data_IF_338591391805
#
_entry.id   IF_338591391805
#
_cell.length_a   1.000
_cell.length_b   1.000
_cell.length_c   1.000
_cell.angle_alpha   90.00
_cell.angle_beta   90.00
_cell.angle_gamma   90.00
#
_symmetry.space_group_name_H-M   'P 1'
#
loop_
_entity.id
_entity.type
_entity.pdbx_description
1 polymer ?
#
# COMPACT_ATOMS: atom_id res chain seq x y z
N UNK A 1 -16.54 60.59 -16.51
CA UNK A 1 -16.04 60.33 -14.93
C UNK A 1 -16.23 58.89 -14.98
N UNK A 2 -17.91 58.24 -15.09
CA UNK A 2 -18.51 56.96 -14.79
C UNK A 2 -17.83 56.23 -15.58
N UNK A 3 -17.33 56.12 -17.05
CA UNK A 3 -16.82 55.38 -17.97
C UNK A 3 -15.55 55.23 -18.14
N UNK A 4 -14.48 56.41 -17.76
CA UNK A 4 -13.31 56.33 -17.21
C UNK A 4 -13.27 55.38 -15.71
N UNK A 5 -13.58 55.44 -14.74
CA UNK A 5 -13.39 54.70 -13.76
C UNK A 5 -13.92 52.86 -14.14
N UNK A 6 -15.15 52.65 -15.29
CA UNK A 6 -15.09 51.28 -15.28
C UNK A 6 -14.06 50.33 -16.39
N UNK A 7 -13.33 51.57 -16.58
CA UNK A 7 -12.11 50.95 -17.68
C UNK A 7 -10.95 50.69 -17.29
N UNK A 8 -10.57 51.29 -15.58
CA UNK A 8 -9.50 51.10 -14.58
C UNK A 8 -10.17 49.76 -13.86
N UNK A 9 -11.38 49.93 -13.37
CA UNK A 9 -11.55 48.68 -12.71
C UNK A 9 -11.37 47.23 -13.46
N UNK A 10 -12.20 46.96 -15.03
CA UNK A 10 -11.96 46.17 -15.69
C UNK A 10 -10.02 46.11 -15.92
N UNK A 11 -9.60 47.06 -16.20
CA UNK A 11 -7.86 46.59 -16.48
C UNK A 11 -7.35 46.28 -15.18
N UNK A 12 -7.83 46.87 -14.13
CA UNK A 12 -7.03 46.34 -12.56
C UNK A 12 -7.63 44.49 -12.24
N UNK A 13 -8.85 44.34 -12.72
CA UNK A 13 -9.22 43.06 -12.85
C UNK A 13 -8.34 41.99 -13.63
N UNK A 14 -7.94 42.39 -15.03
CA UNK A 14 -7.11 41.79 -15.99
C UNK A 14 -5.89 41.56 -15.47
N UNK A 15 -5.22 42.58 -14.84
CA UNK A 15 -3.89 42.73 -13.95
C UNK A 15 -4.16 41.52 -13.05
N UNK A 16 -5.22 41.62 -12.21
CA UNK A 16 -5.12 40.57 -11.02
C UNK A 16 -4.92 38.96 -11.38
N UNK A 17 -5.86 39.04 -12.47
CA UNK A 17 -6.31 37.31 -13.06
C UNK A 17 -4.98 37.28 -14.09
N UNK A 18 -4.14 38.08 -14.75
CA UNK A 18 -2.83 37.38 -15.16
C UNK A 18 -1.94 37.50 -14.37
N UNK A 19 -1.64 37.97 -12.89
CA UNK A 19 -0.90 37.60 -11.93
C UNK A 19 -0.93 36.61 -11.01
N UNK A 20 -2.34 35.94 -10.69
CA UNK A 20 -2.84 34.92 -10.66
C UNK A 20 -2.83 33.50 -11.87
N UNK A 21 -3.25 34.11 -12.82
CA UNK A 21 -2.52 33.13 -13.62
C UNK A 21 -0.89 32.46 -13.92
N UNK A 22 0.18 33.97 -13.66
CA UNK A 22 1.43 33.61 -13.50
C UNK A 22 1.53 32.99 -12.60
N UNK A 23 1.34 33.19 -11.30
CA UNK A 23 1.67 32.59 -10.50
C UNK A 23 1.15 30.84 -10.16
N UNK A 24 -0.02 30.14 -10.72
CA UNK A 24 -0.29 29.62 -10.69
C UNK A 24 0.53 29.04 -11.77
N UNK A 25 0.60 29.29 -13.11
CA UNK A 25 1.91 28.99 -14.32
C UNK A 25 3.18 28.53 -13.56
N UNK A 26 3.66 29.38 -12.65
CA UNK A 26 5.01 28.91 -11.91
C UNK A 26 5.11 27.90 -10.83
N UNK A 27 3.95 27.80 -10.03
CA UNK A 27 3.77 26.75 -9.27
C UNK A 27 3.67 25.39 -10.09
N UNK A 28 2.88 24.95 -11.46
CA UNK A 28 3.03 24.47 -12.26
C UNK A 28 4.04 24.13 -12.56
N UNK A 29 5.02 24.79 -13.08
CA UNK A 29 6.57 24.78 -13.67
C UNK A 29 7.06 23.99 -12.60
N UNK A 30 7.15 24.46 -11.44
CA UNK A 30 8.11 23.74 -10.05
C UNK A 30 7.68 22.38 -9.83
N UNK A 31 6.38 21.97 -9.69
CA UNK A 31 5.76 20.48 -9.80
C UNK A 31 6.44 19.80 -10.97
N UNK A 32 6.84 20.42 -12.19
CA UNK A 32 7.32 19.31 -13.09
C UNK A 32 8.41 19.15 -13.11
N UNK A 33 8.95 20.13 -12.90
CA UNK A 33 10.31 20.43 -12.10
C UNK A 33 10.62 18.97 -11.73
N UNK A 34 9.97 19.31 -10.37
CA UNK A 34 10.14 18.07 -9.10
C UNK A 34 9.85 17.03 -9.87
N UNK A 35 8.54 16.61 -10.27
CA UNK A 35 8.43 15.25 -10.97
C UNK A 35 9.55 14.54 -12.01
N UNK A 36 9.73 15.62 -12.76
CA UNK A 36 11.13 15.18 -13.43
C UNK A 36 12.40 14.83 -12.67
N UNK A 37 13.16 15.54 -11.65
CA UNK A 37 13.57 15.53 -10.94
C UNK A 37 13.69 14.00 -9.76
N UNK A 38 12.37 13.37 -9.36
CA UNK A 38 11.66 12.11 -8.71
C UNK A 38 12.41 11.11 -9.31
N UNK A 39 11.84 11.34 -10.49
CA UNK A 39 11.16 10.68 -11.85
C UNK A 39 13.03 9.52 -12.45
N UNK A 40 13.67 10.43 -12.13
CA UNK A 40 15.39 10.15 -12.36
C UNK A 40 15.70 9.47 -11.18
N UNK A 41 15.42 10.07 -10.35
CA UNK A 41 15.91 8.93 -8.46
C UNK A 41 15.15 7.55 -8.61
N UNK A 42 14.37 7.79 -9.33
CA UNK A 42 13.45 6.44 -8.59
C UNK A 42 13.72 5.07 -10.01
N UNK A 43 14.53 5.38 -10.63
CA UNK A 43 14.93 4.43 -11.99
C UNK A 43 15.83 3.46 -11.05
N UNK A 44 15.44 2.40 -11.31
CA UNK A 44 16.08 1.35 -10.49
C UNK A 44 15.98 0.65 -9.19
N UNK A 45 15.10 1.85 -8.45
CA UNK A 45 14.75 1.62 -6.83
C UNK A 45 14.11 0.67 -6.65
N UNK A 46 14.12 -0.21 -5.74
CA UNK A 46 13.18 -0.71 -5.22
C UNK A 46 11.88 -0.45 -4.46
N UNK A 47 10.93 -0.48 -4.97
CA UNK A 47 9.65 -0.14 -3.69
C UNK A 47 8.69 -1.27 -3.57
N UNK A 48 8.58 -1.18 -1.92
CA UNK A 48 7.58 -2.71 -1.65
C UNK A 48 6.54 -1.53 -1.12
N UNK A 49 5.27 -2.33 -1.83
CA UNK A 49 4.12 -1.26 -1.14
C UNK A 49 2.84 -2.37 -0.46
N UNK A 50 2.22 -2.38 0.80
CA UNK A 50 1.14 -2.64 1.21
C UNK A 50 -0.41 -2.14 0.51
N UNK A 51 -0.75 -2.96 -0.48
CA UNK A 51 -1.99 -2.75 -0.77
C UNK A 51 -3.03 -2.86 0.37
N UNK A 52 -4.00 -2.25 0.97
CA UNK A 52 -4.93 -2.40 2.18
C UNK A 52 -6.13 -3.07 1.83
N UNK A 53 -6.78 -4.04 2.56
CA UNK A 53 -8.18 -4.39 1.73
C UNK A 53 -9.12 -3.15 1.58
N UNK A 54 -9.43 -2.12 2.76
CA UNK A 54 -10.05 -1.12 2.19
C UNK A 54 -9.75 -0.39 0.69
N UNK A 55 -8.51 -0.20 0.71
CA UNK A 55 -8.10 0.49 -0.83
C UNK A 55 -9.07 -0.41 -1.83
N UNK A 56 -8.89 -1.90 -1.46
CA UNK A 56 -9.35 -2.44 -2.48
C UNK A 56 -11.08 -2.85 -2.84
N UNK A 57 -11.51 -2.54 -1.75
CA UNK A 57 -12.76 -2.65 -1.92
C UNK A 57 -13.54 -1.16 -1.95
N UNK A 58 -13.28 -0.18 -2.44
CA UNK A 58 -13.26 1.03 -2.89
C UNK A 58 -13.05 1.47 -4.17
N UNK A 59 -13.65 1.34 -5.49
CA UNK A 59 -13.43 1.26 -6.92
C UNK A 59 -12.75 2.95 -7.14
N UNK A 60 -12.51 3.63 -6.35
CA UNK A 60 -11.78 4.87 -6.69
C UNK A 60 -10.49 5.40 -6.09
N UNK A 61 -10.34 4.77 -4.99
CA UNK A 61 -9.37 4.41 -4.38
C UNK A 61 -8.30 3.50 -4.82
N UNK A 62 -9.09 2.17 -5.53
CA UNK A 62 -8.51 1.10 -5.90
C UNK A 62 -7.79 1.36 -7.35
N UNK A 63 -8.86 2.43 -8.16
CA UNK A 63 -7.69 2.87 -9.47
C UNK A 63 -7.15 4.11 -9.23
N UNK A 64 -7.06 4.33 -8.05
CA UNK A 64 -5.99 5.58 -7.67
C UNK A 64 -4.86 4.81 -7.37
N UNK A 65 -4.85 4.53 -6.65
CA UNK A 65 -3.69 3.32 -6.51
C UNK A 65 -2.97 2.64 -7.82
N UNK A 66 -4.21 1.54 -8.37
CA UNK A 66 -3.52 1.10 -9.44
C UNK A 66 -2.80 2.38 -10.41
N UNK A 67 -3.23 3.86 -10.59
CA UNK A 67 -2.67 4.81 -11.69
C UNK A 67 -1.79 5.00 -10.83
N UNK A 68 -1.56 5.13 -9.68
CA UNK A 68 0.16 5.28 -9.19
C UNK A 68 1.20 4.43 -8.97
N UNK A 69 0.84 3.03 -8.82
CA UNK A 69 1.96 1.79 -9.57
C UNK A 69 2.13 2.12 -10.77
N UNK A 70 1.48 2.59 -11.54
CA UNK A 70 1.76 2.68 -12.90
C UNK A 70 2.56 3.69 -13.51
N UNK A 71 2.50 5.10 -12.54
CA UNK A 71 3.36 6.06 -13.07
C UNK A 71 5.11 6.22 -12.05
N UNK A 72 4.71 5.12 -11.28
CA UNK A 72 6.11 4.95 -10.35
C UNK A 72 6.76 3.93 -11.47
N UNK A 73 6.09 2.75 -11.93
CA UNK A 73 6.59 2.10 -13.24
C UNK A 73 7.25 2.69 -14.41
N UNK A 74 6.78 3.86 -14.77
CA UNK A 74 7.35 4.54 -15.79
C UNK A 74 8.42 5.39 -15.73
N UNK A 75 8.20 5.65 -14.20
CA UNK A 75 9.46 5.98 -13.86
C UNK A 75 10.83 5.43 -13.51
N UNK A 76 10.29 4.10 -14.28
CA UNK A 76 11.53 2.95 -14.02
C UNK A 76 11.87 2.58 -12.93
N UNK A 77 10.71 2.76 -11.75
CA UNK A 77 10.63 1.92 -10.47
C UNK A 77 10.85 0.62 -10.87
N UNK A 78 11.44 -0.40 -9.79
CA UNK A 78 11.01 -1.81 -9.30
C UNK A 78 9.71 -2.03 -8.56
N UNK A 79 8.60 -2.55 -8.66
CA UNK A 79 7.34 -2.61 -7.69
C UNK A 79 7.06 -3.89 -7.40
N UNK A 80 7.01 -4.04 -6.35
CA UNK A 80 6.64 -5.21 -5.38
C UNK A 80 5.34 -4.98 -4.59
N UNK A 81 4.53 -5.55 -4.70
CA UNK A 81 3.03 -4.81 -4.21
C UNK A 81 2.67 -6.37 -3.22
N UNK A 82 2.96 -6.00 -1.83
CA UNK A 82 1.80 -6.93 -0.84
C UNK A 82 0.56 -6.56 -0.11
N UNK A 83 -0.17 -7.22 -0.89
CA UNK A 83 -1.69 -7.10 -0.37
C UNK A 83 -2.45 -7.66 0.36
N UNK A 84 -3.29 -7.22 1.03
CA UNK A 84 -3.93 -7.45 2.67
C UNK A 84 -4.89 -8.73 2.63
N UNK A 85 -5.56 -9.82 3.42
CA UNK A 85 -6.63 -10.34 3.38
C UNK A 85 -7.61 -9.31 3.59
N UNK A 86 -8.60 -9.92 2.88
CA UNK A 86 -9.89 -9.10 3.04
C UNK A 86 -10.59 -10.22 4.00
N UNK A 87 -11.49 -9.46 4.69
CA UNK A 87 -12.06 -9.88 5.54
C UNK A 87 -13.66 -10.25 4.52
N UNK A 88 -14.26 -10.93 4.33
CA UNK A 88 -15.02 -11.70 3.79
C UNK A 88 -16.76 -11.06 4.06
N UNK A 89 -16.53 -11.10 5.39
CA UNK A 89 -17.77 -10.63 5.84
C UNK A 89 -17.95 -9.24 5.99
N UNK A 90 -17.08 -8.25 5.87
CA UNK A 90 -17.51 -7.13 4.92
C UNK A 90 -17.44 -6.57 3.82
N UNK A 91 -17.16 -7.57 2.42
CA UNK A 91 -16.93 -7.00 1.29
C UNK A 91 -17.88 -7.03 0.76
N UNK A 92 -18.22 -5.58 0.23
CA UNK A 92 -19.18 -5.73 -1.25
C UNK A 92 -18.68 -6.87 -2.35
N UNK A 93 -17.55 -7.18 -2.22
CA UNK A 93 -16.58 -7.94 -3.43
C UNK A 93 -17.03 -9.17 -3.12
N UNK A 94 -17.60 -9.80 -1.99
CA UNK A 94 -18.61 -10.99 -2.29
C UNK A 94 -19.99 -11.64 -3.36
N UNK A 95 -20.33 -9.55 -3.43
CA UNK A 95 -21.60 -9.54 -3.97
C UNK A 95 -21.82 -9.55 -5.58
N UNK A 96 -19.86 -8.98 -5.90
CA UNK A 96 -19.18 -8.79 -6.80
C UNK A 96 -18.86 -10.58 -7.42
N UNK A 97 -18.61 -11.10 -6.85
CA UNK A 97 -18.29 -12.51 -6.57
C UNK A 97 -19.64 -13.51 -7.49
N UNK A 98 -20.07 -14.17 -8.44
CA UNK A 98 -21.02 -14.82 -8.71
C UNK A 98 -21.90 -15.39 -7.75
N UNK A 99 -23.34 -14.61 -7.84
CA UNK A 99 -24.19 -14.96 -6.77
C UNK A 99 -24.48 -16.29 -6.12
N UNK A 100 -24.10 -17.54 -7.11
CA UNK A 100 -23.99 -18.83 -6.60
C UNK A 100 -22.82 -19.38 -5.58
N UNK A 101 -21.80 -18.21 -5.61
CA UNK A 101 -20.39 -18.50 -4.86
C UNK A 101 -20.74 -17.42 -3.71
N UNK A 102 -21.02 -16.69 -3.74
CA UNK A 102 -21.66 -15.50 -2.29
C UNK A 102 -22.57 -16.14 -2.04
N UNK A 103 -23.56 -16.95 -2.13
CA UNK A 103 -24.44 -17.55 -1.21
C UNK A 103 -24.05 -19.16 -0.74
N UNK A 104 -22.76 -19.71 -1.42
CA UNK A 104 -22.05 -20.58 -0.54
C UNK A 104 -21.04 -20.35 0.40
N UNK A 105 -21.01 -19.31 0.26
CA UNK A 105 -19.84 -18.63 1.17
C UNK A 105 -20.79 -18.23 2.53
N UNK A 106 -21.73 -17.50 1.96
CA UNK A 106 -22.78 -16.69 3.24
C UNK A 106 -23.34 -18.47 3.78
N UNK A 107 -23.48 -19.73 3.63
CA UNK A 107 -23.80 -20.58 4.21
C UNK A 107 -22.81 -21.55 5.16
N UNK A 108 -21.44 -20.78 4.34
CA UNK A 108 -20.52 -21.30 5.53
C UNK A 108 -20.19 -20.19 7.16
N UNK A 109 -21.52 -20.30 7.75
CA UNK A 109 -22.25 -19.46 8.91
C UNK A 109 -21.21 -19.99 9.84
N UNK A 110 -20.30 -21.00 10.10
CA UNK A 110 -19.62 -21.18 11.23
C UNK A 110 -18.11 -20.31 11.55
N UNK A 111 -18.43 -19.12 12.00
CA UNK A 111 -17.00 -18.42 12.39
C UNK A 111 -15.56 -18.98 12.07
N UNK A 112 -15.77 -20.61 12.55
CA UNK A 112 -14.56 -21.54 12.34
C UNK A 112 -13.86 -21.97 11.30
N UNK A 113 -14.73 -22.04 10.38
CA UNK A 113 -14.89 -21.81 9.07
C UNK A 113 -13.90 -21.00 8.33
N UNK A 114 -13.93 -19.52 8.69
CA UNK A 114 -13.51 -18.68 7.86
C UNK A 114 -11.83 -18.12 8.44
N UNK A 115 -11.87 -18.94 9.48
CA UNK A 115 -10.36 -19.34 10.12
C UNK A 115 -9.68 -20.25 9.18
N UNK A 116 -9.88 -21.06 8.47
CA UNK A 116 -9.87 -22.20 7.70
C UNK A 116 -8.62 -21.43 6.56
N UNK A 117 -7.26 -21.75 6.86
CA UNK A 117 -6.52 -21.49 5.86
C UNK A 117 -6.51 -22.20 4.54
N UNK A 118 -7.18 -23.09 4.32
CA UNK A 118 -7.69 -23.24 2.67
C UNK A 118 -8.37 -22.73 2.08
N UNK A 119 -9.33 -21.61 2.78
CA UNK A 119 -10.83 -21.28 2.32
C UNK A 119 -10.18 -19.48 1.97
N UNK A 120 -9.11 -19.16 2.84
CA UNK A 120 -8.38 -17.90 2.97
C UNK A 120 -7.62 -17.93 1.91
N UNK A 121 -6.82 -18.79 1.31
CA UNK A 121 -5.65 -19.24 0.70
C UNK A 121 -6.69 -18.84 -0.67
N UNK A 122 -7.71 -19.54 -1.33
CA UNK A 122 -8.85 -19.43 -2.24
C UNK A 122 -8.72 -17.69 -2.43
N UNK A 123 -9.09 -17.16 -1.47
CA UNK A 123 -10.03 -15.35 -1.70
C UNK A 123 -8.72 -14.89 -1.97
N UNK A 124 -7.62 -15.43 -1.27
CA UNK A 124 -6.41 -14.30 -1.18
C UNK A 124 -5.95 -14.17 -2.78
N UNK A 125 -5.87 -15.78 -3.34
CA UNK A 125 -5.79 -16.11 -4.88
C UNK A 125 -6.39 -15.38 -5.51
N UNK A 126 -8.00 -14.99 -5.61
CA UNK A 126 -8.85 -14.40 -6.53
C UNK A 126 -8.80 -12.61 -6.28
N UNK A 127 -8.44 -12.24 -4.97
CA UNK A 127 -8.23 -10.58 -4.53
C UNK A 127 -6.88 -10.56 -5.93
N UNK A 128 -5.49 -11.46 -5.61
CA UNK A 128 -4.65 -11.25 -6.53
C UNK A 128 -4.37 -11.27 -7.48
N UNK A 129 -5.36 -12.36 -8.15
CA UNK A 129 -6.04 -12.03 -9.49
C UNK A 129 -6.78 -10.94 -10.07
N UNK A 130 -7.24 -10.29 -9.56
CA UNK A 130 -8.20 -8.89 -9.51
C UNK A 130 -7.68 -8.25 -9.31
N UNK A 131 -6.39 -8.00 -8.54
CA UNK A 131 -5.07 -6.83 -8.93
C UNK A 131 -4.67 -6.76 -10.11
N UNK A 132 -3.46 -8.22 -10.30
CA UNK A 132 -3.20 -8.39 -11.50
C UNK A 132 -3.84 -7.87 -13.07
N UNK A 133 -5.12 -8.55 -13.04
CA UNK A 133 -6.11 -7.53 -14.00
C UNK A 133 -6.30 -6.49 -14.09
N UNK A 134 -6.29 -5.81 -13.23
CA UNK A 134 -6.24 -4.05 -12.52
C UNK A 134 -5.33 -3.63 -13.20
N UNK A 135 -4.04 -4.11 -12.77
CA UNK A 135 -2.97 -3.37 -13.07
C UNK A 135 -2.15 -3.51 -15.23
N UNK A 136 -2.69 -5.16 -15.05
CA UNK A 136 -3.12 -5.33 -17.03
C UNK A 136 -3.50 -4.38 -17.64
N UNK A 137 -5.07 -4.12 -17.78
CA UNK A 137 -5.72 -3.20 -18.00
C UNK A 137 -5.51 -2.05 -18.38
N UNK A 138 -4.42 -1.79 -17.44
CA UNK A 138 -3.51 -0.18 -17.75
C UNK A 138 -2.10 -0.09 -18.47
N UNK A 139 -1.69 -1.44 -19.20
CA UNK A 139 -0.38 -1.91 -19.36
C UNK A 139 0.55 -2.14 -18.67
N UNK A 140 0.57 -2.41 -17.40
CA UNK A 140 1.18 -2.78 -16.47
C UNK A 140 2.19 -4.99 -16.96
N UNK A 141 2.91 -4.65 -16.53
CA UNK A 141 3.46 -6.35 -16.63
C UNK A 141 3.24 -6.73 -15.53
N UNK A 142 2.29 -7.59 -14.86
CA UNK A 142 2.00 -7.69 -14.16
C UNK A 142 1.68 -9.61 -13.59
N UNK A 143 2.70 -10.11 -12.35
CA UNK A 143 2.47 -11.39 -11.92
C UNK A 143 1.83 -11.98 -10.33
N UNK A 144 0.59 -12.52 -10.60
CA UNK A 144 0.13 -12.93 -9.09
C UNK A 144 1.08 -14.06 -8.47
N UNK A 145 1.72 -13.70 -6.96
CA UNK A 145 2.13 -14.96 -6.85
C UNK A 145 1.49 -15.11 -5.01
N UNK A 146 2.28 -15.82 -4.87
CA UNK A 146 2.19 -16.38 -3.12
C UNK A 146 3.46 -16.38 -2.58
N UNK A 147 3.58 -16.57 -1.29
CA UNK A 147 4.49 -17.13 -0.46
C UNK A 147 5.23 -18.58 -0.57
N UNK A 148 3.86 -19.25 -1.63
CA UNK A 148 4.46 -20.76 -1.59
C UNK A 148 5.13 -20.64 -3.36
N UNK A 149 5.13 -20.25 -3.83
CA UNK A 149 5.55 -19.92 -5.01
C UNK A 149 7.14 -19.84 -5.21
N UNK A 150 8.31 -20.79 -5.88
CA UNK A 150 9.23 -20.69 -6.08
C UNK A 150 10.21 -20.48 -4.76
N UNK A 151 9.27 -21.49 -3.19
CA UNK A 151 9.94 -21.22 -2.23
C UNK A 151 10.30 -19.90 -1.33
N UNK A 152 9.04 -18.53 -2.01
CA UNK A 152 9.61 -17.18 -2.06
C UNK A 152 9.72 -17.03 -0.47
N UNK A 153 8.76 -17.73 0.41
CA UNK A 153 8.59 -17.46 1.90
C UNK A 153 8.41 -18.88 2.45
N UNK A 154 8.89 -18.54 4.16
CA UNK A 154 8.01 -20.19 4.86
C UNK A 154 8.12 -19.59 5.85
N UNK A 155 6.86 -20.44 6.51
CA UNK A 155 6.18 -20.12 7.51
C UNK A 155 6.43 -20.69 8.90
N UNK A 156 6.09 -20.28 10.10
CA UNK A 156 5.99 -20.41 11.45
C UNK A 156 4.58 -19.85 12.08
N UNK A 157 4.13 -21.16 12.68
CA UNK A 157 2.55 -20.82 13.64
C UNK A 157 3.54 -19.59 14.44
N UNK A 158 2.93 -18.47 14.40
CA UNK A 158 2.97 -17.68 15.79
C UNK A 158 2.51 -18.09 17.18
N UNK A 159 2.79 -17.70 18.09
CA UNK A 159 2.43 -17.95 19.16
C UNK A 159 1.13 -16.78 19.54
N UNK A 160 1.40 -15.68 19.27
CA UNK A 160 0.51 -14.53 19.36
C UNK A 160 -0.30 -14.71 18.32
N UNK A 161 -2.19 -14.49 19.29
CA UNK A 161 -3.22 -14.35 18.54
C UNK A 161 -3.14 -12.86 18.28
N UNK A 162 -3.56 -12.86 16.99
CA UNK A 162 -4.06 -11.36 16.54
C UNK A 162 -5.70 -10.99 16.72
N UNK A 163 -5.83 -9.80 17.30
CA UNK A 163 -7.14 -9.34 17.29
C UNK A 163 -6.98 -8.62 16.61
N UNK A 164 -8.28 -8.22 15.37
CA UNK A 164 -8.93 -7.16 14.96
C UNK A 164 -10.02 -6.17 15.85
N UNK A 165 -10.11 -4.95 16.03
CA UNK A 165 -10.77 -4.41 16.15
C UNK A 165 -12.00 -3.68 14.66
N UNK A 166 -13.08 -4.39 14.62
CA UNK A 166 -14.01 -3.99 13.80
C UNK A 166 -15.41 -3.46 13.75
N UNK A 167 -15.62 -2.58 14.16
CA UNK A 167 -17.15 -1.68 14.25
C UNK A 167 -16.78 -1.89 15.99
N UNK A 168 -16.13 -1.49 16.45
CA UNK A 168 -15.94 -1.94 18.22
C UNK A 168 -16.07 -2.97 18.76
N UNK A 169 -16.55 -4.46 17.90
CA UNK A 169 -15.92 -5.75 18.00
C UNK A 169 -14.50 -6.20 17.95
N UNK A 170 -14.11 -7.00 19.03
CA UNK A 170 -12.43 -7.52 19.14
C UNK A 170 -12.65 -8.92 17.88
N UNK A 171 -12.42 -8.59 17.09
CA UNK A 171 -12.47 -9.85 15.99
C UNK A 171 -11.41 -10.76 16.16
N UNK A 172 -10.97 -12.21 16.72
CA UNK A 172 -10.31 -12.39 16.99
C UNK A 172 -9.32 -13.68 15.58
N UNK A 173 -8.49 -12.91 14.24
CA UNK A 173 -8.86 -13.22 13.03
C UNK A 173 -7.98 -14.61 13.19
N UNK A 174 -7.75 -15.52 14.49
CA UNK A 174 -7.20 -16.19 14.62
C UNK A 174 -5.03 -15.98 14.72
N UNK A 175 -4.35 -17.20 14.59
CA UNK A 175 -3.16 -16.70 14.52
C UNK A 175 -2.58 -17.03 13.29
N UNK A 176 -1.97 -15.71 12.89
CA UNK A 176 -1.49 -15.59 11.80
C UNK A 176 -0.05 -15.62 11.46
N UNK A 177 0.35 -16.36 11.01
CA UNK A 177 1.82 -17.17 11.06
C UNK A 177 3.03 -15.86 10.43
N UNK A 178 4.12 -16.36 11.04
CA UNK A 178 5.15 -15.34 10.70
C UNK A 178 6.14 -16.22 9.51
N UNK A 179 7.22 -14.96 8.47
CA UNK A 179 7.81 -15.32 7.60
C UNK A 179 9.39 -15.76 8.36
N UNK A 180 9.82 -16.91 8.30
CA UNK A 180 10.86 -16.64 8.57
C UNK A 180 12.03 -17.20 7.80
N UNK A 181 11.75 -17.68 6.71
CA UNK A 181 12.99 -17.59 5.75
C UNK A 181 12.43 -17.07 4.37
N UNK A 182 12.61 -16.68 3.82
CA UNK A 182 12.63 -15.48 2.22
C UNK A 182 14.13 -16.08 1.32
N UNK A 183 13.44 -16.55 0.03
CA UNK A 183 14.28 -16.52 -0.96
C UNK A 183 13.87 -15.35 -1.80
N UNK A 184 14.76 -14.46 -2.44
CA UNK A 184 13.85 -13.21 -3.12
C UNK A 184 14.55 -13.75 -4.24
N UNK A 185 14.95 -14.10 -5.22
CA UNK A 185 15.50 -14.66 -6.51
C UNK A 185 14.27 -14.85 -7.20
N UNK A 186 13.20 -15.01 -6.91
CA UNK A 186 11.87 -14.67 -7.86
C UNK A 186 11.46 -13.71 -8.12
N UNK A 187 11.43 -12.60 -6.94
CA UNK A 187 11.08 -11.36 -6.77
C UNK A 187 12.40 -10.63 -8.03
N UNK A 188 13.54 -10.62 -7.68
CA UNK A 188 14.17 -9.93 -8.37
C UNK A 188 14.15 -10.10 -10.16
N UNK A 189 14.30 -11.69 -10.28
CA UNK A 189 14.09 -12.17 -11.34
C UNK A 189 12.79 -11.12 -12.19
N UNK A 190 11.57 -11.39 -11.30
CA UNK A 190 10.79 -10.46 -12.43
C UNK A 190 11.43 -8.97 -12.59
N UNK A 191 11.64 -8.41 -11.33
CA UNK A 191 11.83 -6.92 -11.38
C UNK A 191 13.17 -6.83 -12.67
N UNK A 192 14.10 -7.54 -13.12
CA UNK A 192 14.93 -7.75 -13.77
C UNK A 192 14.15 -7.36 -15.54
N UNK A 193 13.49 -7.99 -15.32
CA UNK A 193 12.67 -7.95 -16.59
C UNK A 193 10.98 -7.05 -16.44
N UNK A 194 11.07 -6.19 -15.75
CA UNK A 194 10.36 -5.09 -15.10
C UNK A 194 8.62 -5.67 -15.44
N UNK A 195 8.55 -6.96 -14.44
CA UNK A 195 7.12 -7.21 -14.27
C UNK A 195 7.02 -7.42 -12.67
N UNK A 196 5.79 -6.53 -12.35
CA UNK A 196 5.26 -6.34 -11.10
C UNK A 196 4.74 -7.73 -10.60
N UNK A 197 5.36 -7.91 -9.05
CA UNK A 197 5.31 -9.12 -8.37
C UNK A 197 3.99 -8.72 -7.60
N UNK A 198 2.64 -9.57 -7.70
CA UNK A 198 1.47 -9.03 -6.46
C UNK A 198 2.20 -9.90 -5.74
N UNK A 199 1.94 -10.32 -4.91
CA UNK A 199 2.26 -11.21 -3.27
C UNK A 199 0.96 -11.44 -2.54
N UNK A 200 0.55 -12.56 -2.74
CA UNK A 200 -0.04 -12.97 -1.57
C UNK A 200 0.19 -13.38 -0.20
N UNK A 201 -0.38 -13.09 1.15
CA UNK A 201 0.31 -13.23 2.50
C UNK A 201 0.07 -14.71 2.75
N UNK A 202 0.66 -15.79 2.02
CA UNK A 202 0.34 -17.22 2.63
C UNK A 202 1.46 -17.61 2.08
N UNK A 203 2.21 -18.75 2.92
CA UNK A 203 3.30 -19.42 2.61
C UNK A 203 3.61 -20.80 3.65
N UNK A 204 3.71 -22.19 3.06
CA UNK A 204 3.78 -23.33 3.78
C UNK A 204 5.02 -23.01 4.35
N UNK A 205 4.56 -23.94 5.87
CA UNK A 205 5.61 -24.34 6.96
C UNK A 205 6.74 -25.77 6.30
N UNK A 206 7.27 -26.21 7.15
CA UNK A 206 7.99 -27.48 6.45
C UNK A 206 7.49 -28.85 6.53
N UNK A 207 6.05 -28.84 6.89
CA UNK A 207 5.37 -30.17 6.94
C UNK A 207 4.18 -30.06 5.70
N UNK A 208 4.53 -28.48 4.77
CA UNK A 208 3.59 -28.13 3.75
C UNK A 208 2.16 -27.83 3.95
N UNK A 209 2.51 -27.42 5.33
CA UNK A 209 0.78 -26.82 5.57
C UNK A 209 0.71 -25.58 5.12
N UNK A 210 -0.23 -24.69 4.41
CA UNK A 210 -1.06 -23.68 4.37
C UNK A 210 -1.27 -22.54 6.10
N UNK A 211 -0.29 -21.87 5.87
CA UNK A 211 0.05 -20.40 6.60
C UNK A 211 -0.67 -19.34 6.32
N UNK A 212 -1.79 -18.85 7.25
CA UNK A 212 -1.79 -17.50 6.79
C UNK A 212 -0.29 -16.33 6.99
N UNK A 213 0.30 -15.44 6.39
CA UNK A 213 1.29 -14.64 7.05
C UNK A 213 0.99 -13.23 7.74
N UNK A 214 1.17 -13.04 8.86
CA UNK A 214 0.49 -11.47 9.15
C UNK A 214 1.37 -10.86 7.63
N UNK A 215 0.52 -9.51 7.12
CA UNK A 215 0.88 -9.08 6.33
C UNK A 215 1.74 -8.06 6.40
N UNK A 216 2.27 -7.41 7.45
CA UNK A 216 3.23 -6.21 7.92
C UNK A 216 4.34 -6.77 8.16
N UNK A 217 4.73 -8.14 8.93
CA UNK A 217 6.01 -8.78 8.74
C UNK A 217 6.45 -9.57 7.51
N UNK A 218 5.33 -9.29 6.46
CA UNK A 218 5.78 -10.40 4.88
C UNK A 218 6.48 -9.03 4.35
N UNK A 219 5.53 -7.96 4.46
CA UNK A 219 6.18 -6.82 3.87
C UNK A 219 7.44 -6.29 4.07
N UNK A 220 7.52 -6.13 5.97
CA UNK A 220 8.99 -5.90 6.44
C UNK A 220 10.14 -6.87 5.94
N UNK A 221 9.71 -8.15 5.86
CA UNK A 221 10.70 -9.27 5.36
C UNK A 221 11.35 -8.90 3.99
N UNK A 222 10.12 -8.81 3.11
CA UNK A 222 10.55 -8.71 1.80
C UNK A 222 10.99 -7.35 1.63
N UNK A 223 10.80 -6.05 2.02
CA UNK A 223 12.08 -4.54 1.91
C UNK A 223 13.32 -5.32 2.63
N UNK A 224 13.30 -5.91 3.47
CA UNK A 224 14.55 -6.32 4.14
C UNK A 224 15.77 -6.71 2.96
N UNK A 225 14.86 -8.44 2.94
CA UNK A 225 15.48 -9.00 1.74
C UNK A 225 15.62 -8.44 0.46
N UNK A 226 14.85 -7.40 -0.53
CA UNK A 226 15.43 -6.90 -1.66
C UNK A 226 16.37 -5.26 -1.15
N UNK A 227 16.47 -5.21 0.09
CA UNK A 227 17.16 -3.73 -0.05
C UNK A 227 16.26 -2.77 -0.17
N UNK A 228 15.06 -2.47 -0.27
CA UNK A 228 14.31 -2.01 -1.33
C UNK A 228 14.48 -0.41 -0.62
N UNK A 229 14.94 0.73 -1.55
CA UNK A 229 14.79 1.73 -1.27
C UNK A 229 13.80 2.44 -0.41
N UNK A 230 12.58 2.09 -1.13
CA UNK A 230 11.03 2.69 -0.18
C UNK A 230 10.11 1.80 -0.30
N UNK A 231 9.85 1.86 1.00
CA UNK A 231 8.80 0.98 2.10
C UNK A 231 7.53 1.81 1.79
N UNK A 232 6.49 1.68 1.27
CA UNK A 232 5.40 2.38 1.32
C UNK A 232 3.99 1.62 2.46
N UNK A 233 3.57 2.52 3.17
CA UNK A 233 2.58 1.94 4.28
C UNK A 233 1.39 2.82 4.88
N UNK A 234 0.79 2.46 3.82
CA UNK A 234 -0.74 3.59 3.85
C UNK A 234 -1.64 2.80 5.27
N UNK A 235 -2.45 3.52 5.60
CA UNK A 235 -2.74 3.49 6.80
C UNK A 235 -3.86 4.60 6.65
N UNK A 236 -5.18 4.37 7.62
CA UNK A 236 -6.39 4.87 7.98
C UNK A 236 -6.30 6.22 8.62
N UNK A 237 -6.84 7.40 8.82
CA UNK A 237 -6.61 8.53 9.49
C UNK A 237 -7.40 8.04 10.64
N UNK A 238 -8.91 7.47 10.82
CA UNK A 238 -9.12 7.35 12.26
C UNK A 238 -8.63 6.01 13.18
N UNK A 239 -7.68 5.45 12.34
CA UNK A 239 -7.08 4.31 13.01
C UNK A 239 -5.59 5.23 14.09
N UNK A 240 -5.34 6.51 13.51
CA UNK A 240 -4.04 6.99 14.37
C UNK A 240 -4.15 7.78 14.88
N UNK A 241 -3.22 8.75 15.77
CA UNK A 241 -4.05 9.81 16.56
C UNK A 241 -3.52 11.27 15.44
N UNK A 242 -4.06 12.69 15.64
CA UNK A 242 -4.20 13.32 15.62
C UNK A 242 -2.62 14.25 15.00
N UNK A 243 -1.96 13.17 16.15
CA UNK A 243 -0.16 13.46 15.83
C UNK A 243 0.62 12.81 14.93
N UNK A 244 -0.16 11.89 14.90
CA UNK A 244 0.43 10.87 13.79
C UNK A 244 0.73 11.52 12.35
N UNK A 245 1.86 12.09 12.05
CA UNK A 245 2.35 12.76 10.96
C UNK A 245 1.78 12.09 9.13
N UNK A 246 1.18 12.83 8.91
CA UNK A 246 0.65 12.48 7.34
C UNK A 246 1.62 12.78 6.17
N UNK A 247 1.68 11.68 5.39
CA UNK A 247 2.62 11.93 4.04
C UNK A 247 4.28 11.80 4.40
N UNK A 248 4.31 11.12 5.26
CA UNK A 248 5.71 11.36 6.24
C UNK A 248 6.51 10.00 5.07
N UNK A 249 7.97 10.97 4.79
CA UNK A 249 9.12 10.23 4.45
C UNK A 249 10.18 9.88 5.48
N UNK A 250 10.29 9.07 6.00
CA UNK A 250 11.36 9.04 7.45
C UNK A 250 12.13 8.14 6.96
N UNK A 251 13.65 8.33 7.20
CA UNK A 251 14.65 7.44 7.05
C UNK A 251 15.50 7.23 8.74
N UNK A 252 15.07 8.48 9.41
CA UNK A 252 16.11 8.32 10.46
C UNK A 252 15.65 7.15 11.31
N UNK A 253 15.75 6.19 11.85
CA UNK A 253 15.46 4.91 12.79
C UNK A 253 15.07 5.56 14.17
N UNK A 254 15.95 6.83 14.50
CA UNK A 254 15.95 7.24 15.49
C UNK A 254 14.89 8.12 15.83
N UNK A 255 13.59 8.23 14.85
CA UNK A 255 12.95 9.15 15.30
C UNK A 255 11.68 8.36 14.87
N UNK A 256 11.90 7.19 14.51
CA UNK A 256 10.75 6.22 14.43
C UNK A 256 11.05 5.42 16.06
N UNK A 257 11.65 5.39 16.70
CA UNK A 257 11.92 5.02 17.68
C UNK A 257 11.49 5.89 19.24
N UNK A 258 12.08 7.23 18.68
CA UNK A 258 11.02 7.93 19.66
C UNK A 258 9.65 8.19 19.37
N UNK A 259 9.04 8.03 18.53
CA UNK A 259 7.77 8.28 18.02
C UNK A 259 7.23 6.42 18.63
N UNK A 260 7.73 5.60 18.86
CA UNK A 260 7.27 4.51 19.30
C UNK A 260 7.10 4.74 21.29
N UNK A 261 8.07 5.31 21.44
CA UNK A 261 8.02 5.27 22.97
C UNK A 261 6.82 6.62 23.31
N UNK A 262 6.86 7.52 22.43
CA UNK A 262 5.37 8.36 22.69
C UNK A 262 3.78 8.22 22.12
N UNK A 263 3.57 6.38 21.35
CA UNK A 263 2.50 6.09 20.80
C UNK A 263 1.92 5.00 22.01
N UNK A 264 0.51 6.07 21.88
CA UNK A 264 -0.28 5.17 22.97
C UNK A 264 -1.42 4.40 22.27
N UNK A 265 -1.54 4.36 20.86
CA UNK A 265 -2.28 3.55 20.13
C UNK A 265 -1.43 2.38 19.30
N UNK A 266 -2.02 1.34 19.45
CA UNK A 266 -1.89 -0.15 19.02
C UNK A 266 -1.57 -0.12 17.40
N UNK A 267 -1.93 0.78 16.73
CA UNK A 267 -1.77 0.12 15.59
C UNK A 267 -1.18 1.26 15.06
N UNK A 268 -0.42 2.49 15.62
CA UNK A 268 0.58 3.44 15.33
C UNK A 268 1.73 2.74 15.77
N UNK A 269 1.32 1.88 16.86
CA UNK A 269 2.85 0.86 17.19
C UNK A 269 3.25 0.43 16.28
N UNK A 270 2.45 -0.63 15.86
CA UNK A 270 2.76 -1.43 14.82
C UNK A 270 2.75 -1.38 13.64
N UNK A 271 2.31 -0.05 12.89
CA UNK A 271 3.22 0.73 11.67
C UNK A 271 4.64 0.72 12.10
N UNK A 272 5.14 1.83 13.19
CA UNK A 272 6.51 2.05 13.77
C UNK A 272 7.53 0.88 13.73
N UNK A 273 6.08 -0.30 14.62
CA UNK A 273 7.48 -1.19 14.69
C UNK A 273 8.04 -2.06 12.89
N UNK A 274 6.56 -1.73 12.10
CA UNK A 274 7.30 -2.36 10.74
C UNK A 274 8.28 -1.33 10.11
N UNK A 275 8.26 -0.27 10.75
CA UNK A 275 8.97 0.83 9.51
C UNK A 275 10.61 0.51 10.59
N UNK A 276 10.86 0.78 11.63
CA UNK A 276 11.67 0.13 11.91
C UNK A 276 12.03 -1.16 11.92
N UNK A 277 11.59 -2.28 11.54
CA UNK A 277 11.88 -3.50 11.67
C UNK A 277 12.59 -3.51 9.70
N UNK A 278 11.80 -2.23 9.29
CA UNK A 278 12.29 -2.27 7.52
C UNK A 278 13.80 -2.04 7.79
N UNK A 279 13.92 -0.50 8.20
CA UNK A 279 15.18 0.49 8.60
C UNK A 279 16.11 -0.09 9.23
N UNK A 280 16.19 -1.15 10.19
CA UNK A 280 17.19 -1.46 10.92
C UNK A 280 18.45 -2.75 9.84
N UNK A 281 17.45 -2.87 9.17
CA UNK A 281 18.34 -4.08 7.74
C UNK A 281 18.30 -3.53 6.86
N UNK A 282 18.21 -1.87 6.66
CA UNK A 282 18.25 -0.98 5.22
C UNK A 282 18.53 0.44 4.75
N UNK A 283 18.72 1.16 4.24
CA UNK A 283 19.22 2.54 4.47
C UNK A 283 17.94 3.06 3.72
N UNK A 284 17.06 2.74 3.06
CA UNK A 284 15.87 2.94 2.48
C UNK A 284 14.92 4.19 3.43
N UNK A 285 13.80 4.76 2.73
CA UNK A 285 12.91 5.32 3.12
C UNK A 285 11.41 4.64 3.76
N UNK A 286 10.71 4.55 4.47
CA UNK A 286 9.66 4.04 4.90
C UNK A 286 8.48 5.32 4.49
N UNK A 287 7.52 5.63 4.02
CA UNK A 287 6.53 6.50 3.86
C UNK A 287 5.46 5.85 4.33
N UNK A 288 4.93 6.72 5.29
CA UNK A 288 3.32 6.73 5.57
C UNK A 288 2.35 7.70 5.36
N UNK A 289 1.65 6.98 4.31
CA UNK A 289 0.76 7.39 3.93
C UNK A 289 -1.10 7.22 3.79
N UNK A 290 -1.16 8.33 3.94
CA UNK A 290 -3.10 8.23 4.02
C UNK A 290 -3.93 7.24 2.97
N UNK A 291 -4.29 5.92 3.31
CA UNK A 291 -4.97 5.33 2.51
C UNK A 291 -6.74 5.63 1.77
N UNK A 292 -6.67 6.69 2.50
CA UNK A 292 -7.94 7.51 2.42
C UNK A 292 -8.09 8.80 1.12
N UNK A 293 -6.79 8.74 1.09
CA UNK A 293 -6.36 10.14 0.04
C UNK A 293 -5.93 9.37 -1.22
N UNK A 294 -7.13 9.47 -2.07
CA UNK A 294 -6.45 9.13 -3.57
C UNK A 294 -4.77 10.16 -3.97
N UNK A 295 -4.19 9.33 -4.80
CA UNK A 295 -2.91 9.65 -5.04
C UNK A 295 -2.12 10.21 -4.36
N UNK A 296 -2.30 10.08 -2.51
CA UNK A 296 -1.32 10.12 -1.68
C UNK A 296 -0.29 9.44 -1.64
N UNK A 297 -0.07 8.38 -2.32
CA UNK A 297 1.26 7.61 -2.55
C UNK A 297 2.33 8.48 -3.57
N UNK A 298 1.85 9.34 -4.24
CA UNK A 298 2.10 9.85 -5.61
C UNK A 298 2.85 11.21 -4.88
N UNK A 299 1.72 11.81 -4.24
CA UNK A 299 2.16 13.45 -3.28
C UNK A 299 3.19 12.81 -2.35
N UNK A 300 3.74 11.86 -1.71
CA UNK A 300 4.50 12.03 -0.84
C UNK A 300 6.08 10.97 -1.87
N UNK A 301 5.86 10.10 -2.44
CA UNK A 301 6.89 9.82 -3.47
C UNK A 301 7.55 11.32 -4.21
N UNK A 302 6.78 12.28 -4.92
CA UNK A 302 7.09 13.30 -5.65
C UNK A 302 7.52 14.64 -4.68
N UNK A 303 7.09 14.49 -3.56
CA UNK A 303 7.39 16.15 -2.45
C UNK A 303 6.51 16.97 -2.53
N UNK A 304 4.89 16.38 -3.44
CA UNK A 304 4.18 17.44 -3.73
C UNK A 304 2.80 17.77 -2.77
N UNK A 305 2.53 18.87 -2.17
CA UNK A 305 1.36 19.41 -1.23
C UNK A 305 0.18 19.36 -2.56
N UNK A 306 -0.42 18.16 -2.22
CA UNK A 306 -1.69 18.40 -2.41
C UNK A 306 -2.68 18.88 -1.02
N UNK A 307 -2.93 20.68 -1.13
CA UNK A 307 -3.49 20.84 -0.28
C UNK A 307 -5.18 20.42 -1.16
#
# INVERSE_FOLDING_TARGET
VQENLKLVWQNASNLKNKEVDSISSLNNIAIIKNIIKCSSELKNQAIVLKLPATIIIDDKLFTAFIESVRLLEMCGAKIYIVHDHIDLRSSSLISQIDENFSQKISKISDYSSLNNPIIMEILSSYVNKLIVTKLSSIGCYAVGISGKDANLLQAKKSKLSYRKIVNHDVINIGFLSEPIMINPEILLNFADNNIIPVIAPFASDDQEKTHLLNVNLTLATIASALSAEHLILPYEILQVSEIFPYNIKIRDINVLKSMLDDSNNFIEEALIKIAVNALENNNGYVHCVNSEAPNSILSTMFDININ
#
